data_IF_431253608137
#
_entry.id   IF_431253608137
#
_cell.length_a   1.000
_cell.length_b   1.000
_cell.length_c   1.000
_cell.angle_alpha   90.00
_cell.angle_beta   90.00
_cell.angle_gamma   90.00
#
_symmetry.space_group_name_H-M   'P 1'
#
loop_
_entity.id
_entity.type
_entity.pdbx_description
1 polymer ?
#
# COMPACT_ATOMS: atom_id res chain seq x y z
N UNK A 1 -23.32 -8.59 -6.54
CA UNK A 1 -22.54 -8.32 -7.77
C UNK A 1 -21.49 -7.57 -7.06
N UNK A 2 -19.84 -8.10 -6.61
CA UNK A 2 -18.51 -7.12 -6.33
C UNK A 2 -18.51 -6.28 -7.30
N UNK A 3 -18.34 -5.18 -7.07
CA UNK A 3 -17.59 -4.17 -7.72
C UNK A 3 -16.53 -4.22 -8.33
N UNK A 4 -16.13 -4.32 -9.53
CA UNK A 4 -14.49 -4.60 -9.94
C UNK A 4 -13.80 -3.87 -9.38
N UNK A 5 -12.54 -4.45 -9.06
CA UNK A 5 -11.21 -3.91 -8.61
C UNK A 5 -10.36 -3.10 -9.54
N UNK A 6 -10.19 -2.25 -9.79
CA UNK A 6 -8.88 -1.50 -10.45
C UNK A 6 -7.89 -1.14 -9.85
N UNK A 7 -6.73 -1.85 -8.85
CA UNK A 7 -5.88 -1.56 -8.23
C UNK A 7 -5.03 -0.65 -8.87
N UNK A 8 -4.54 -0.78 -9.95
CA UNK A 8 -3.48 -0.06 -11.24
C UNK A 8 -4.07 1.41 -11.71
N UNK A 9 -5.15 1.33 -11.86
CA UNK A 9 -6.03 2.58 -11.55
C UNK A 9 -6.01 3.48 -10.32
N UNK A 10 -5.98 2.77 -9.51
CA UNK A 10 -6.06 3.98 -7.53
C UNK A 10 -5.03 3.95 -7.55
N UNK A 11 -4.20 3.37 -7.83
CA UNK A 11 -2.21 3.88 -7.95
C UNK A 11 -1.94 4.86 -8.65
N UNK A 12 -2.88 4.86 -10.23
CA UNK A 12 -2.45 5.92 -11.14
C UNK A 12 -2.79 7.39 -10.15
N UNK A 13 -4.11 7.06 -9.42
CA UNK A 13 -4.66 8.11 -9.11
C UNK A 13 -3.41 9.44 -8.11
N UNK A 14 -3.46 8.02 -7.26
CA UNK A 14 -2.36 8.32 -6.15
C UNK A 14 -1.14 9.10 -6.69
N UNK A 15 -0.29 8.68 -7.59
CA UNK A 15 0.88 8.76 -8.77
C UNK A 15 0.56 10.43 -9.29
N UNK A 16 -0.96 10.44 -9.87
CA UNK A 16 -1.38 11.33 -10.94
C UNK A 16 -1.34 12.69 -9.85
N UNK A 17 -1.85 12.75 -8.65
CA UNK A 17 -2.20 13.63 -7.20
C UNK A 17 -0.57 13.74 -6.93
N UNK A 18 0.46 12.90 -7.24
CA UNK A 18 1.72 13.46 -6.67
C UNK A 18 2.04 13.45 -5.19
N UNK A 19 1.26 12.22 -4.60
CA UNK A 19 1.13 11.84 -3.53
C UNK A 19 2.54 11.17 -3.20
N UNK A 20 3.52 11.54 -1.99
CA UNK A 20 4.80 10.50 -2.05
C UNK A 20 4.05 9.39 -1.17
N UNK A 21 4.31 8.27 -1.60
CA UNK A 21 4.25 6.84 -0.44
C UNK A 21 5.08 5.70 -1.13
N UNK A 22 5.18 4.98 0.05
CA UNK A 22 5.85 3.73 -0.51
C UNK A 22 4.79 2.49 -0.81
N UNK A 23 4.40 1.71 -1.87
CA UNK A 23 3.74 0.97 -1.84
C UNK A 23 3.92 -0.27 -0.78
N UNK A 24 3.30 -1.02 0.15
CA UNK A 24 3.47 -1.94 0.55
C UNK A 24 2.49 -3.22 0.59
N UNK A 25 2.78 -4.38 1.38
CA UNK A 25 2.34 -5.41 1.68
C UNK A 25 2.07 -6.56 0.35
N UNK A 26 1.02 -7.16 0.17
CA UNK A 26 1.06 -8.17 -0.70
C UNK A 26 1.15 -7.57 -2.44
N UNK A 27 0.63 -6.45 -2.22
CA UNK A 27 0.68 -5.86 -3.84
C UNK A 27 2.54 -5.66 -4.75
N UNK A 28 2.72 -5.16 -3.23
CA UNK A 28 3.87 -4.77 -3.29
C UNK A 28 4.60 -6.00 -4.01
N UNK A 29 4.71 -7.00 -2.95
CA UNK A 29 5.22 -8.39 -3.72
C UNK A 29 4.92 -8.96 -5.16
N UNK A 30 3.44 -8.62 -5.21
CA UNK A 30 2.76 -8.75 -6.60
C UNK A 30 3.72 -8.62 -7.41
N UNK A 31 3.89 -6.63 -7.63
CA UNK A 31 4.80 -5.93 -8.20
C UNK A 31 5.92 -6.20 -9.08
N UNK A 32 6.78 -7.31 -7.87
CA UNK A 32 8.09 -7.75 -8.17
C UNK A 32 7.95 -9.30 -8.30
N UNK A 33 6.71 -9.62 -8.89
CA UNK A 33 6.83 -11.14 -9.42
C UNK A 33 6.09 -12.22 -8.60
N UNK A 34 5.71 -11.76 -7.48
CA UNK A 34 5.55 -13.04 -6.45
C UNK A 34 3.85 -13.44 -6.95
N UNK A 35 3.68 -14.56 -7.09
CA UNK A 35 2.52 -15.16 -7.79
C UNK A 35 1.76 -15.42 -6.58
N UNK A 36 1.16 -14.41 -5.88
CA UNK A 36 0.19 -14.28 -4.92
C UNK A 36 -0.91 -13.77 -5.36
N UNK A 37 -2.48 -13.62 -4.44
CA UNK A 37 -3.52 -12.85 -4.71
C UNK A 37 -3.63 -12.01 -3.71
N UNK A 38 -3.77 -11.11 -4.55
CA UNK A 38 -4.29 -9.31 -3.45
C UNK A 38 -5.68 -8.71 -3.91
N UNK A 39 -5.89 -8.25 -2.78
CA UNK A 39 -7.56 -7.14 -3.04
C UNK A 39 -6.91 -6.18 -2.92
N UNK A 40 -6.01 -5.57 -1.69
CA UNK A 40 -5.83 -4.41 -1.27
C UNK A 40 -4.51 -3.81 -1.84
N UNK A 41 -4.58 -2.17 -1.82
CA UNK A 41 -3.39 -1.39 -1.78
C UNK A 41 -3.35 -0.95 -1.08
N UNK A 42 -1.79 -1.60 0.23
CA UNK A 42 -1.47 -0.70 1.29
C UNK A 42 -0.19 0.44 0.71
N UNK A 43 -0.28 1.36 1.36
CA UNK A 43 0.68 2.68 1.29
C UNK A 43 0.95 3.11 2.60
N UNK A 44 2.51 3.22 2.65
CA UNK A 44 3.00 3.92 3.85
C UNK A 44 3.16 5.72 3.07
N UNK A 45 2.00 6.14 3.65
CA UNK A 45 2.35 7.84 3.04
C UNK A 45 2.91 8.64 3.65
N UNK A 46 4.01 9.26 3.35
CA UNK A 46 4.62 10.48 3.61
C UNK A 46 3.68 11.75 4.26
N UNK A 47 4.15 12.01 5.74
CA UNK A 47 3.19 12.70 6.72
C UNK A 47 3.23 14.71 6.72
N UNK A 48 4.22 15.10 5.53
CA UNK A 48 4.39 16.05 5.39
C UNK A 48 2.98 17.45 5.41
N UNK A 49 2.89 18.59 5.58
CA UNK A 49 1.49 18.96 5.44
C UNK A 49 1.29 18.81 3.74
N UNK A 50 2.37 19.13 2.78
CA UNK A 50 1.75 19.35 1.99
C UNK A 50 1.47 17.85 0.95
N UNK A 51 2.32 16.24 1.66
CA UNK A 51 1.88 15.45 1.01
C UNK A 51 0.32 14.94 1.48
N UNK A 52 -0.05 15.35 2.73
CA UNK A 52 -1.32 15.33 2.93
C UNK A 52 -2.04 15.99 2.38
N UNK A 53 -2.08 17.08 2.11
CA UNK A 53 -2.87 18.05 1.20
C UNK A 53 -3.26 17.16 0.22
N UNK A 54 -2.26 16.66 -0.84
CA UNK A 54 -1.98 15.97 -1.94
C UNK A 54 -2.69 14.09 -1.70
N UNK A 55 -2.22 13.80 -0.33
CA UNK A 55 -3.24 12.57 0.04
C UNK A 55 -4.99 12.88 -0.17
N UNK A 56 -5.18 13.57 0.33
CA UNK A 56 -6.20 14.19 0.46
C UNK A 56 -7.55 14.30 -0.47
N UNK A 57 -7.01 15.49 -1.19
CA UNK A 57 -7.03 15.47 -2.93
C UNK A 57 -7.37 14.36 -3.55
N UNK A 58 -6.34 13.48 -3.55
CA UNK A 58 -6.44 11.69 -3.88
C UNK A 58 -7.73 11.20 -3.56
N UNK A 59 -7.73 10.93 -2.15
CA UNK A 59 -8.83 10.28 -1.62
C UNK A 59 -10.08 10.76 -2.19
N UNK A 60 -10.52 12.29 -1.95
CA UNK A 60 -11.13 12.86 -2.52
C UNK A 60 -12.13 12.32 -4.22
N UNK A 61 -10.89 12.07 -4.75
CA UNK A 61 -11.43 11.71 -6.18
C UNK A 61 -11.92 10.28 -6.14
N UNK A 62 -11.24 9.42 -5.14
CA UNK A 62 -11.38 8.35 -5.31
C UNK A 62 -12.75 7.54 -4.65
N UNK A 63 -13.15 8.64 -4.13
CA UNK A 63 -14.67 8.75 -3.30
C UNK A 63 -14.50 7.63 -1.91
N UNK A 64 -13.12 7.99 -1.16
CA UNK A 64 -12.63 7.22 -0.13
C UNK A 64 -13.26 7.41 0.97
N UNK A 65 -13.72 6.35 1.92
CA UNK A 65 -14.59 6.60 3.02
C UNK A 65 -14.21 5.07 3.93
N UNK A 66 -14.12 5.21 5.46
CA UNK A 66 -13.27 3.70 6.35
C UNK A 66 -14.42 2.87 6.03
N UNK A 67 -13.52 1.71 5.93
CA UNK A 67 -14.67 0.56 5.89
C UNK A 67 -14.85 0.03 7.25
N UNK A 68 -16.31 -1.03 7.46
CA UNK A 68 -16.60 -1.30 8.38
C UNK A 68 -17.80 -0.69 8.77
N UNK A 69 -18.19 0.39 8.26
CA UNK A 69 -19.23 1.24 8.52
C UNK A 69 -20.40 0.84 7.50
N UNK A 70 -21.62 1.31 8.02
CA UNK A 70 -22.90 1.21 7.53
C UNK A 70 -23.47 1.93 6.24
N UNK A 71 -23.48 1.20 5.18
CA UNK A 71 -23.98 2.19 4.11
C UNK A 71 -24.18 3.51 4.39
N UNK A 72 -25.34 3.47 4.61
CA UNK A 72 -25.99 4.42 5.32
C UNK A 72 -25.58 5.64 5.85
N UNK A 73 -24.44 5.39 6.68
CA UNK A 73 -23.59 6.51 7.34
C UNK A 73 -22.19 6.00 7.15
N UNK A 74 -21.95 6.62 5.59
CA UNK A 74 -20.22 6.38 5.79
C UNK A 74 -19.55 7.96 6.83
N UNK A 75 -18.28 7.15 6.70
CA UNK A 75 -17.45 8.48 7.28
C UNK A 75 -16.37 8.63 6.25
N UNK A 76 -15.86 9.73 5.88
CA UNK A 76 -15.05 10.34 5.07
C UNK A 76 -14.05 10.37 5.68
N UNK A 77 -12.54 9.91 5.18
CA UNK A 77 -11.17 9.86 5.67
C UNK A 77 -10.44 11.31 6.75
N UNK A 78 -10.28 11.32 7.63
CA UNK A 78 -9.60 12.13 8.84
C UNK A 78 -8.38 12.50 8.33
N UNK A 79 -8.13 13.71 7.68
CA UNK A 79 -6.75 14.39 7.76
C UNK A 79 -5.98 14.08 8.94
N UNK A 80 -6.58 14.56 10.28
CA UNK A 80 -6.04 13.94 11.57
C UNK A 80 -5.32 12.74 11.64
N UNK A 81 -6.32 11.93 11.69
CA UNK A 81 -6.13 10.56 11.80
C UNK A 81 -4.46 10.22 10.37
N UNK A 82 -4.63 10.44 9.19
CA UNK A 82 -3.30 10.72 8.24
C UNK A 82 -1.88 11.03 8.60
N UNK A 83 -2.28 11.92 9.73
CA UNK A 83 -1.25 12.72 10.16
C UNK A 83 -0.33 11.51 11.09
N UNK A 84 -1.00 10.43 11.76
CA UNK A 84 -0.39 9.93 13.09
C UNK A 84 0.02 8.83 12.67
N UNK A 85 0.79 8.00 13.04
CA UNK A 85 1.58 6.39 13.13
C UNK A 85 0.13 5.21 12.58
N UNK A 86 -1.27 5.69 13.00
CA UNK A 86 -1.89 4.58 12.97
C UNK A 86 -2.15 4.49 11.56
N UNK A 87 -3.68 3.41 11.29
CA UNK A 87 -3.96 2.81 10.12
C UNK A 87 -5.09 3.52 9.38
N UNK A 88 -5.37 4.10 8.41
CA UNK A 88 -6.48 4.24 7.87
C UNK A 88 -7.12 3.27 6.73
N UNK A 89 -7.66 2.95 6.99
CA UNK A 89 -8.67 1.69 6.34
C UNK A 89 -9.71 1.84 5.88
N UNK A 90 -9.44 2.09 4.27
CA UNK A 90 -10.62 2.80 3.18
C UNK A 90 -10.93 1.90 2.38
N UNK A 91 -12.11 2.42 1.83
CA UNK A 91 -12.62 1.58 0.46
C UNK A 91 -13.21 2.67 -0.39
N UNK A 92 -12.35 2.51 -1.68
CA UNK A 92 -12.49 3.20 -3.31
C UNK A 92 -13.71 3.18 -3.91
N UNK A 93 -13.61 3.51 -4.84
CA UNK A 93 -14.53 3.64 -6.14
C UNK A 93 -13.71 2.29 -7.16
N UNK A 94 -12.48 2.25 -6.72
CA UNK A 94 -11.39 1.33 -7.36
C UNK A 94 -11.17 0.19 -6.07
N UNK A 95 -11.35 0.05 -5.18
CA UNK A 95 -11.38 -0.90 -4.28
C UNK A 95 -10.46 -0.83 -3.04
N UNK A 96 -10.12 -0.90 -2.01
CA UNK A 96 -9.61 -1.32 -0.93
C UNK A 96 -7.93 -0.83 -0.91
N UNK A 97 -8.10 0.39 0.14
CA UNK A 97 -6.92 1.02 0.06
C UNK A 97 -6.82 1.12 1.91
N UNK A 98 -5.11 0.90 2.00
CA UNK A 98 -5.21 1.12 3.72
C UNK A 98 -3.85 2.14 3.79
N UNK A 99 -4.26 3.39 3.92
CA UNK A 99 -3.02 4.22 4.27
C UNK A 99 -2.50 3.93 5.81
N UNK A 100 -1.00 3.45 5.73
CA UNK A 100 -0.60 3.26 7.42
C UNK A 100 0.38 4.38 6.98
N UNK A 101 0.64 5.01 8.57
CA UNK A 101 1.78 6.04 8.64
C UNK A 101 2.66 5.30 9.41
N UNK A 102 2.47 3.96 9.79
CA UNK A 102 3.81 3.13 9.58
C UNK A 102 4.15 1.85 9.66
N UNK A 103 3.89 1.33 9.79
CA UNK A 103 4.73 -0.41 9.72
C UNK A 103 5.24 -0.97 10.70
N UNK A 104 5.69 -2.15 10.68
CA UNK A 104 6.28 -3.19 11.74
C UNK A 104 7.56 -2.57 12.09
N UNK A 105 7.34 -2.16 13.18
CA UNK A 105 8.82 -1.65 14.38
C UNK A 105 9.04 -0.30 14.08
N UNK A 106 7.65 0.19 13.68
CA UNK A 106 7.69 1.76 13.99
C UNK A 106 7.94 2.65 12.64
N UNK A 107 8.46 1.58 11.67
CA UNK A 107 9.04 2.43 10.40
C UNK A 107 7.77 3.17 9.55
N UNK A 108 8.31 4.38 9.08
CA UNK A 108 7.97 5.20 8.80
C UNK A 108 7.83 5.61 7.32
N UNK A 109 7.95 6.40 6.33
CA UNK A 109 7.69 6.77 5.36
C UNK A 109 9.47 6.94 4.79
N UNK A 110 10.00 7.94 5.31
CA UNK A 110 11.37 8.49 5.33
C UNK A 110 12.23 6.74 5.61
N UNK A 111 12.09 6.29 6.50
CA UNK A 111 12.76 4.26 6.64
C UNK A 111 12.60 4.16 5.90
N UNK A 112 11.58 3.75 4.78
CA UNK A 112 10.99 2.77 3.74
C UNK A 112 12.15 3.20 2.55
N UNK A 113 12.01 4.68 2.57
CA UNK A 113 12.30 4.56 1.18
C UNK A 113 13.87 3.98 0.35
N UNK A 114 14.86 4.24 1.59
CA UNK A 114 16.03 3.51 1.27
C UNK A 114 15.67 1.95 0.93
N UNK A 115 14.84 1.38 1.60
CA UNK A 115 14.75 0.15 1.38
C UNK A 115 13.43 -0.77 0.31
N UNK A 116 13.22 0.68 -0.54
CA UNK A 116 12.62 1.00 -1.92
C UNK A 116 13.35 0.88 -2.82
N UNK A 117 12.65 0.39 -4.45
CA UNK A 117 12.45 0.11 -5.57
C UNK A 117 11.44 0.81 -6.75
N UNK A 118 12.09 1.39 -7.57
CA UNK A 118 10.88 2.36 -8.26
C UNK A 118 10.38 1.29 -9.33
N UNK A 119 9.26 1.34 -9.75
CA UNK A 119 8.77 0.64 -11.39
C UNK A 119 7.94 1.27 -11.98
N UNK A 120 7.97 1.16 -13.32
CA UNK A 120 7.18 1.94 -14.06
C UNK A 120 5.88 1.28 -14.13
N UNK A 121 4.92 2.15 -13.92
CA UNK A 121 3.54 2.38 -14.00
C UNK A 121 2.82 3.09 -15.09
N UNK A 122 2.40 2.36 -16.51
CA UNK A 122 1.95 3.92 -17.76
C UNK A 122 3.00 4.83 -17.45
N UNK A 123 4.69 4.35 -17.25
CA UNK A 123 4.71 6.23 -17.60
C UNK A 123 5.23 6.75 -16.28
N UNK A 124 4.48 6.45 -15.40
CA UNK A 124 4.66 6.74 -13.94
C UNK A 124 5.78 6.38 -13.02
N UNK A 125 6.57 6.79 -12.27
CA UNK A 125 7.01 5.90 -10.90
C UNK A 125 6.48 5.88 -10.20
N UNK A 126 6.52 4.31 -9.73
CA UNK A 126 6.10 3.83 -8.15
C UNK A 126 7.11 3.71 -7.53
N UNK A 127 7.00 3.96 -6.02
CA UNK A 127 7.77 3.15 -5.25
C UNK A 127 7.59 1.99 -4.59
N UNK A 128 8.00 0.71 -4.48
CA UNK A 128 7.45 0.10 -3.91
C UNK A 128 8.57 -0.79 -2.78
N UNK A 129 8.39 -0.76 -1.74
CA UNK A 129 9.43 -1.74 -0.74
C UNK A 129 9.93 -3.11 -1.64
N UNK A 130 11.23 -3.19 -1.52
CA UNK A 130 12.01 -4.15 -1.62
C UNK A 130 11.84 -5.63 -1.60
N UNK A 131 11.40 -6.31 -1.84
CA UNK A 131 10.80 -7.83 -1.66
C UNK A 131 11.80 -8.30 -0.97
N UNK A 132 13.30 -8.28 -1.00
CA UNK A 132 14.41 -8.65 0.55
C UNK A 132 14.12 -8.25 1.50
N UNK A 133 13.07 -6.63 1.85
CA UNK A 133 12.62 -6.03 3.05
C UNK A 133 11.17 -6.95 3.43
N UNK A 134 10.45 -6.93 2.58
CA UNK A 134 8.91 -7.64 2.51
C UNK A 134 9.49 -9.12 3.28
N UNK A 135 10.02 -9.57 2.77
CA UNK A 135 10.58 -11.24 3.12
C UNK A 135 11.39 -11.40 4.46
N UNK A 136 12.03 -10.09 5.23
CA UNK A 136 12.49 -9.91 6.31
C UNK A 136 11.58 -9.74 7.42
N UNK A 137 10.71 -8.74 7.22
CA UNK A 137 9.77 -8.32 8.20
C UNK A 137 8.75 -10.06 8.00
N UNK A 138 8.22 -10.81 7.03
CA UNK A 138 7.51 -11.67 7.03
C UNK A 138 8.01 -12.58 7.71
N UNK A 139 9.32 -12.73 8.20
CA UNK A 139 10.38 -13.74 8.80
C UNK A 139 10.16 -13.29 10.22
N UNK A 140 10.15 -12.15 10.56
CA UNK A 140 10.32 -11.61 11.97
C UNK A 140 8.32 -11.84 12.27
N UNK A 141 7.46 -12.22 11.34
CA UNK A 141 5.89 -11.75 11.66
C UNK A 141 6.07 -13.55 12.50
N UNK A 142 4.85 -13.12 13.52
CA UNK A 142 4.03 -14.42 14.32
C UNK A 142 3.06 -14.66 13.81
N UNK A 143 2.19 -14.08 12.87
CA UNK A 143 0.75 -14.40 11.88
C UNK A 143 0.84 -14.94 11.42
N UNK A 144 -0.47 -16.04 11.30
CA UNK A 144 -0.18 -17.36 10.63
C UNK A 144 -0.50 -17.23 8.94
N UNK A 145 -0.77 -16.03 8.53
CA UNK A 145 -0.92 -15.48 7.01
C UNK A 145 0.24 -14.97 6.47
N UNK A 146 1.20 -14.68 7.24
CA UNK A 146 2.36 -13.86 7.07
C UNK A 146 3.52 -15.45 6.90
N UNK A 147 3.57 -16.18 7.75
CA UNK A 147 3.92 -17.76 7.80
C UNK A 147 3.73 -18.48 6.75
N UNK A 148 2.07 -18.77 6.24
CA UNK A 148 1.74 -19.33 4.90
C UNK A 148 2.26 -18.80 3.76
N UNK A 149 2.66 -16.81 3.74
CA UNK A 149 3.25 -16.56 2.22
C UNK A 149 4.39 -16.48 1.91
N UNK A 150 5.48 -16.76 3.14
CA UNK A 150 6.87 -16.64 3.23
C UNK A 150 7.51 -17.40 2.57
N UNK A 151 6.93 -18.90 2.39
CA UNK A 151 7.55 -19.98 1.26
C UNK A 151 7.66 -19.23 -0.04
N UNK A 152 6.77 -18.69 -0.42
CA UNK A 152 6.39 -18.21 -2.08
C UNK A 152 7.13 -16.82 -2.52
N UNK A 153 7.34 -15.88 -1.63
CA UNK A 153 8.20 -14.72 -1.37
C UNK A 153 9.57 -15.26 -1.45
N UNK A 154 9.91 -16.33 -0.70
CA UNK A 154 11.39 -16.37 -0.87
C UNK A 154 11.98 -16.99 -2.03
N UNK A 155 10.85 -18.25 -2.59
CA UNK A 155 11.17 -18.76 -3.81
C UNK A 155 11.10 -18.01 -5.33
N UNK A 156 10.10 -16.90 -4.60
CA UNK A 156 10.14 -15.69 -5.59
C UNK A 156 11.84 -14.80 -6.00
N UNK A 157 11.98 -14.33 -4.66
CA UNK A 157 13.36 -13.72 -4.46
C UNK A 157 14.34 -14.59 -4.71
N UNK A 158 14.30 -16.29 -4.94
CA UNK A 158 15.37 -16.81 -5.41
C UNK A 158 15.58 -16.70 -6.99
N UNK A 159 14.00 -17.04 -7.41
CA UNK A 159 14.32 -16.86 -9.05
C UNK A 159 14.28 -15.57 -9.40
N UNK A 160 13.93 -14.23 -8.99
CA UNK A 160 14.80 -13.21 -9.42
C UNK A 160 16.40 -13.09 -9.20
N UNK A 161 16.89 -13.65 -8.33
CA UNK A 161 18.10 -13.18 -8.28
C UNK A 161 18.76 -14.55 -9.49
N UNK A 162 18.40 -15.74 -9.40
CA UNK A 162 18.83 -16.75 -10.89
C UNK A 162 18.66 -16.12 -12.46
N UNK A 163 17.53 -15.03 -12.41
CA UNK A 163 16.85 -14.72 -13.21
C UNK A 163 18.42 -13.01 -14.11
#
# INVERSE_FOLDING_TARGET
>A
MAEPRDLTSLIEVLLDEKVEFVLVGALAAVAQGAPVTTHDVDIVHARTPENLDRLMAALGKLGARYRGRPAESPLAPDRRALETTGHSLLMTTLGPLDCLGAIEGGREYDDLVPLSTELDVEGRRLRVLGLETIVALKRESTEVKDRLMLPVLEATLVRRDLG
#
